data_IF_620659257094
#
_entry.id   IF_620659257094
#
_cell.length_a   1.000
_cell.length_b   1.000
_cell.length_c   1.000
_cell.angle_alpha   90.00
_cell.angle_beta   90.00
_cell.angle_gamma   90.00
#
_symmetry.space_group_name_H-M   'P 1'
#
loop_
_entity.id
_entity.type
_entity.pdbx_description
1 polymer ?
#
# COMPACT_ATOMS: atom_id res chain seq x y z
N UNK A 1 -16.19 -16.50 11.58
CA UNK A 1 -14.78 -17.48 11.47
C UNK A 1 -14.31 -18.56 10.44
N UNK A 2 -13.22 -18.20 9.54
CA UNK A 2 -13.11 -19.29 8.70
C UNK A 2 -12.38 -20.56 9.65
N UNK A 3 -12.63 -21.77 8.63
CA UNK A 3 -12.22 -22.61 9.48
C UNK A 3 -10.38 -22.60 10.02
N UNK A 4 -10.21 -23.19 11.26
CA UNK A 4 -8.94 -22.93 11.48
C UNK A 4 -7.84 -22.00 12.49
N UNK A 5 -9.54 -20.80 12.45
CA UNK A 5 -8.95 -19.29 13.43
C UNK A 5 -7.92 -18.75 12.46
N UNK A 6 -8.65 -18.75 10.87
CA UNK A 6 -7.53 -17.95 9.99
C UNK A 6 -8.50 -16.72 9.63
N UNK A 7 -8.12 -15.48 9.98
CA UNK A 7 -8.84 -14.47 9.23
C UNK A 7 -8.11 -13.96 7.60
N UNK A 8 -8.76 -14.34 6.64
CA UNK A 8 -8.43 -13.97 5.04
C UNK A 8 -8.21 -13.06 5.28
N UNK A 9 -6.88 -12.44 4.76
CA UNK A 9 -6.55 -11.12 3.99
C UNK A 9 -7.52 -9.77 3.96
N UNK A 10 -8.53 -10.80 3.01
CA UNK A 10 -10.12 -10.03 2.27
C UNK A 10 -11.01 -9.68 3.04
N UNK A 11 -11.23 -10.83 4.05
CA UNK A 11 -11.62 -10.30 5.29
C UNK A 11 -11.42 -9.45 6.55
N UNK A 12 -10.00 -9.64 6.86
CA UNK A 12 -9.14 -8.25 7.55
C UNK A 12 -9.32 -6.76 7.05
N UNK A 13 -8.76 -7.00 5.78
CA UNK A 13 -9.16 -5.71 4.91
C UNK A 13 -10.53 -5.07 5.01
N UNK A 14 -11.57 -5.33 4.62
CA UNK A 14 -12.48 -5.46 4.86
C UNK A 14 -13.16 -4.58 6.40
N UNK A 15 -12.63 -5.34 7.21
CA UNK A 15 -12.53 -4.72 8.93
C UNK A 15 -11.40 -3.62 8.86
N UNK A 16 -10.71 -3.29 7.91
CA UNK A 16 -9.43 -2.23 7.92
C UNK A 16 -8.78 -2.92 8.67
N UNK A 17 -8.25 -4.25 8.97
CA UNK A 17 -7.06 -4.85 9.45
C UNK A 17 -6.36 -5.14 8.52
N UNK A 18 -5.33 -4.70 8.46
CA UNK A 18 -3.91 -4.94 7.58
C UNK A 18 -2.74 -5.35 8.30
N UNK A 19 -2.94 -6.70 7.65
CA UNK A 19 -1.22 -7.61 8.17
C UNK A 19 -0.46 -6.96 6.87
N UNK A 20 0.70 -6.72 7.66
CA UNK A 20 1.75 -5.87 6.91
C UNK A 20 2.84 -7.14 6.41
N UNK A 21 2.65 -8.54 6.82
CA UNK A 21 3.61 -9.22 6.75
C UNK A 21 3.14 -10.24 5.56
N UNK A 22 1.78 -10.14 4.94
CA UNK A 22 1.09 -10.76 3.97
C UNK A 22 2.06 -10.03 3.03
N UNK A 23 2.42 -11.04 1.53
CA UNK A 23 2.70 -10.68 0.60
C UNK A 23 1.76 -11.13 -0.26
N UNK A 24 1.47 -10.27 -0.99
CA UNK A 24 0.67 -10.04 -2.43
C UNK A 24 1.59 -10.60 -3.31
N UNK A 25 0.93 -11.26 -4.78
CA UNK A 25 1.54 -11.19 -5.96
C UNK A 25 1.86 -9.41 -6.38
N UNK A 26 0.86 -9.31 -6.34
CA UNK A 26 0.40 -7.49 -6.74
C UNK A 26 0.99 -6.74 -6.08
N UNK A 27 2.19 -6.73 -4.80
CA UNK A 27 2.92 -5.83 -4.21
C UNK A 27 4.01 -5.19 -5.34
N UNK A 28 4.39 -4.21 -5.22
CA UNK A 28 5.76 -3.86 -5.77
C UNK A 28 6.71 -4.36 -4.88
N UNK A 29 7.84 -4.56 -6.17
CA UNK A 29 8.98 -5.38 -5.37
C UNK A 29 10.02 -4.70 -4.77
N UNK A 30 10.12 -3.42 -4.31
CA UNK A 30 10.59 -2.24 -3.08
C UNK A 30 9.99 -2.61 -2.07
N UNK A 31 9.21 -3.28 -1.96
CA UNK A 31 7.81 -3.90 -0.40
C UNK A 31 8.43 -4.76 -0.28
N UNK A 32 8.45 -5.45 -0.96
CA UNK A 32 8.99 -7.35 -0.97
C UNK A 32 10.59 -7.65 -0.44
N UNK A 33 11.06 -6.49 -0.87
CA UNK A 33 12.79 -6.59 -0.62
C UNK A 33 12.80 -5.92 0.66
N UNK A 34 11.70 -4.65 1.04
CA UNK A 34 11.71 -4.11 2.35
C UNK A 34 11.30 -5.17 3.57
N UNK A 35 10.48 -5.91 3.33
CA UNK A 35 9.66 -6.84 3.75
C UNK A 35 10.96 -7.83 4.72
N UNK A 36 11.05 -8.51 2.90
CA UNK A 36 12.19 -10.11 3.29
C UNK A 36 13.39 -9.19 4.26
N UNK A 37 13.93 -8.50 4.01
CA UNK A 37 14.87 -7.39 4.90
C UNK A 37 14.37 -7.20 6.05
N UNK A 38 13.42 -6.61 6.83
CA UNK A 38 13.59 -6.29 8.27
C UNK A 38 11.98 -6.66 9.03
N UNK A 39 11.19 -7.48 8.23
CA UNK A 39 10.23 -7.86 8.47
C UNK A 39 9.95 -9.12 8.55
N UNK A 40 10.38 -10.40 9.36
CA UNK A 40 10.49 -11.51 8.98
C UNK A 40 9.14 -11.96 8.33
N UNK A 41 9.17 -12.25 7.21
CA UNK A 41 7.84 -13.17 6.51
C UNK A 41 8.64 -14.54 6.14
N UNK A 42 8.12 -15.74 7.46
CA UNK A 42 7.68 -16.65 7.07
C UNK A 42 6.68 -17.22 6.11
N UNK A 43 7.31 -18.75 4.65
CA UNK A 43 6.51 -19.40 4.40
C UNK A 43 5.24 -19.78 5.15
N UNK A 44 4.39 -19.54 5.53
CA UNK A 44 3.31 -19.78 6.61
C UNK A 44 2.45 -20.79 6.00
N UNK A 45 2.76 -21.98 6.87
CA UNK A 45 1.91 -23.20 6.18
C UNK A 45 1.01 -23.16 7.50
N UNK A 46 -0.42 -24.11 6.81
CA UNK A 46 -1.65 -23.67 6.89
C UNK A 46 -2.66 -23.66 8.56
N UNK A 47 -1.24 -24.08 9.43
CA UNK A 47 -2.01 -24.45 10.89
C UNK A 47 -1.52 -23.57 12.17
N UNK A 48 -1.46 -22.44 12.23
CA UNK A 48 -1.60 -21.14 12.99
C UNK A 48 -2.41 -20.02 12.42
N UNK A 49 -2.27 -18.86 13.41
CA UNK A 49 -3.14 -17.40 12.98
C UNK A 49 -2.05 -17.06 12.30
N UNK A 50 -2.20 -17.22 11.10
CA UNK A 50 -1.18 -17.36 9.68
C UNK A 50 -0.55 -15.83 9.71
N UNK A 51 -1.19 -14.35 10.21
CA UNK A 51 -0.65 -12.95 10.85
C UNK A 51 -0.08 -13.33 12.25
N UNK A 52 0.63 -14.56 12.65
CA UNK A 52 1.22 -14.56 13.77
C UNK A 52 2.53 -15.10 13.37
N UNK A 53 2.69 -15.82 12.42
CA UNK A 53 4.33 -16.84 12.09
C UNK A 53 3.77 -18.02 12.57
N UNK A 54 4.88 -19.25 11.34
CA UNK A 54 5.06 -20.16 11.76
C UNK A 54 5.98 -20.35 12.92
N UNK A 55 5.48 -21.36 13.48
CA UNK A 55 6.16 -22.28 14.66
C UNK A 55 7.60 -22.79 15.19
N UNK A 56 8.09 -22.99 13.05
CA UNK A 56 9.39 -24.18 13.57
C UNK A 56 10.39 -23.12 14.06
N UNK A 57 10.49 -22.26 14.02
CA UNK A 57 11.46 -21.93 15.35
C UNK A 57 11.76 -21.97 16.86
N UNK A 58 10.96 -22.80 16.92
CA UNK A 58 10.96 -22.69 18.39
C UNK A 58 10.01 -21.47 19.18
N UNK A 59 9.59 -21.13 20.41
CA UNK A 59 9.23 -19.97 21.17
C UNK A 59 9.83 -19.02 21.50
N UNK A 60 9.73 -18.07 21.11
CA UNK A 60 10.37 -16.45 21.10
C UNK A 60 11.03 -16.26 19.94
N UNK A 61 11.06 -16.82 19.14
CA UNK A 61 11.78 -16.21 17.30
C UNK A 61 11.11 -15.37 16.93
N UNK A 62 9.68 -15.21 16.77
CA UNK A 62 9.03 -14.13 16.11
C UNK A 62 9.06 -12.40 17.19
N UNK A 63 8.57 -13.07 18.26
CA UNK A 63 8.77 -12.02 19.17
C UNK A 63 10.00 -11.35 19.32
N UNK A 64 11.33 -12.07 19.00
CA UNK A 64 12.67 -11.36 19.28
C UNK A 64 12.51 -10.74 17.92
N UNK A 65 11.87 -11.14 16.70
CA UNK A 65 12.13 -10.18 15.60
C UNK A 65 11.05 -9.32 15.27
N UNK A 66 10.43 -9.16 15.94
CA UNK A 66 9.28 -8.20 16.32
C UNK A 66 10.22 -6.63 16.81
N UNK A 67 10.78 -7.22 17.77
CA UNK A 67 11.33 -6.13 19.17
C UNK A 67 12.56 -5.75 18.38
N UNK A 68 13.33 -6.51 17.83
CA UNK A 68 14.69 -5.87 17.26
C UNK A 68 14.52 -4.94 15.98
N UNK A 69 13.43 -5.55 15.33
CA UNK A 69 12.71 -4.84 14.03
C UNK A 69 11.61 -3.80 14.49
N UNK A 70 11.32 -3.20 15.67
CA UNK A 70 10.36 -2.56 16.13
C UNK A 70 10.29 -1.46 15.51
N UNK A 71 11.45 -0.70 15.11
CA UNK A 71 11.72 0.67 14.53
C UNK A 71 10.77 0.90 13.22
N UNK A 72 11.10 -0.58 12.20
CA UNK A 72 10.49 -0.86 10.72
C UNK A 72 8.88 -0.77 11.10
N UNK A 73 8.31 -1.86 11.80
CA UNK A 73 6.69 -1.60 12.10
C UNK A 73 6.04 -0.50 12.88
N UNK A 74 7.01 0.36 13.64
CA UNK A 74 7.08 1.01 13.80
C UNK A 74 6.17 2.43 12.77
N UNK A 75 7.73 2.24 11.81
CA UNK A 75 7.18 3.16 10.38
C UNK A 75 6.07 2.96 9.85
N UNK A 76 6.09 1.68 9.29
CA UNK A 76 4.44 1.36 9.39
C UNK A 76 2.90 1.78 9.42
N UNK A 77 3.26 1.99 10.69
CA UNK A 77 2.10 2.41 11.46
C UNK A 77 1.39 1.33 12.28
N UNK A 78 2.32 0.25 12.90
CA UNK A 78 1.65 -1.22 12.87
C UNK A 78 1.73 -0.75 14.73
N UNK A 79 -0.10 -0.40 14.60
CA UNK A 79 -0.52 -0.04 16.13
C UNK A 79 -0.75 -1.24 17.05
N UNK A 80 -1.01 -2.32 16.42
CA UNK A 80 -1.35 -3.48 17.67
C UNK A 80 -0.92 -4.69 17.20
N UNK A 81 -0.28 -5.30 17.96
CA UNK A 81 0.76 -6.82 17.69
C UNK A 81 -0.64 -7.86 18.13
N UNK A 82 -1.12 -8.88 17.35
CA UNK A 82 -1.75 -9.77 17.62
C UNK A 82 -1.12 -10.98 17.70
N UNK A 83 -0.92 -11.94 19.29
CA UNK A 83 -0.58 -13.09 19.69
C UNK A 83 -1.65 -13.94 20.31
N UNK A 84 -1.29 -15.44 19.80
CA UNK A 84 -2.05 -16.28 20.81
C UNK A 84 -1.94 -16.18 22.44
N UNK A 85 -2.99 -16.20 23.09
CA UNK A 85 -2.89 -16.17 24.62
C UNK A 85 -2.09 -16.42 25.82
N UNK A 86 -1.83 -17.70 24.82
CA UNK A 86 -0.73 -18.23 25.56
C UNK A 86 0.75 -17.82 25.51
N UNK A 87 1.05 -16.70 24.73
CA UNK A 87 2.11 -15.93 24.57
C UNK A 87 1.99 -14.50 25.32
N UNK A 88 2.84 -14.30 26.33
CA UNK A 88 3.14 -13.22 26.85
C UNK A 88 4.27 -12.38 26.08
N UNK A 89 4.29 -11.72 25.42
CA UNK A 89 5.17 -10.74 24.26
C UNK A 89 5.97 -10.35 25.42
N UNK A 90 5.80 -9.33 26.17
CA UNK A 90 6.65 -8.89 27.55
C UNK A 90 7.84 -9.66 28.48
N UNK A 91 7.05 -10.88 28.41
CA UNK A 91 7.96 -11.95 29.57
C UNK A 91 8.65 -12.87 28.44
N UNK A 92 8.48 -12.89 27.18
CA UNK A 92 9.38 -13.32 25.89
C UNK A 92 10.55 -12.27 25.89
N UNK A 93 10.10 -10.78 25.38
CA UNK A 93 10.93 -9.94 25.53
C UNK A 93 12.57 -10.05 27.08
N UNK A 94 11.77 -10.24 28.01
CA UNK A 94 12.63 -10.18 29.43
C UNK A 94 13.35 -11.36 29.25
N UNK A 95 12.99 -12.50 28.61
CA UNK A 95 13.73 -13.96 28.55
C UNK A 95 14.73 -13.92 27.32
N UNK A 96 14.74 -13.18 26.36
CA UNK A 96 15.72 -13.25 24.91
C UNK A 96 16.56 -12.02 25.53
N UNK A 97 16.56 -11.07 26.47
CA UNK A 97 17.29 -9.90 26.71
C UNK A 97 17.16 -9.55 28.22
N UNK A 98 18.16 -9.87 28.79
CA UNK A 98 17.76 -9.73 30.45
C UNK A 98 18.39 -8.76 30.33
N UNK A 99 19.71 -8.06 29.84
CA UNK A 99 20.74 -7.00 30.22
C UNK A 99 19.87 -6.12 29.80
N UNK A 100 19.09 -6.00 28.94
CA UNK A 100 18.82 -4.49 27.90
C UNK A 100 17.50 -4.12 28.93
N UNK A 101 18.09 -2.41 29.34
CA UNK A 101 17.75 -1.84 31.04
C UNK A 101 16.49 -1.10 29.98
N UNK A 102 16.64 -0.69 28.44
CA UNK A 102 15.81 -0.30 27.96
C UNK A 102 14.96 -0.97 27.08
N UNK A 103 14.06 -1.97 27.41
CA UNK A 103 13.34 -2.84 26.80
C UNK A 103 12.17 -2.15 26.55
N UNK A 104 11.57 -2.18 25.25
CA UNK A 104 10.60 -1.75 25.08
C UNK A 104 9.11 -2.61 25.32
N UNK A 105 7.89 -2.04 25.95
CA UNK A 105 6.94 -2.73 27.01
C UNK A 105 5.65 -2.35 26.04
N UNK A 106 5.04 -3.34 26.03
CA UNK A 106 3.89 -3.24 25.42
C UNK A 106 2.58 -3.70 25.86
N UNK A 107 2.18 -2.77 26.49
CA UNK A 107 0.83 -2.76 26.82
C UNK A 107 -0.33 -3.50 26.73
N UNK A 108 -1.11 -4.45 27.37
CA UNK A 108 -1.70 -5.48 26.76
C UNK A 108 -3.22 -4.55 26.51
N UNK A 109 -3.53 -4.56 25.40
CA UNK A 109 -5.37 -3.71 25.22
C UNK A 109 -6.21 -4.78 25.11
N UNK A 110 -5.95 -6.40 24.92
CA UNK A 110 -7.20 -6.88 25.02
C UNK A 110 -6.94 -8.02 25.23
N UNK A 111 -7.32 -9.17 26.29
CA UNK A 111 -6.92 -10.68 26.10
C UNK A 111 -8.24 -11.64 26.59
N UNK A 112 -8.51 -12.98 25.71
CA UNK A 112 -8.95 -14.09 25.55
C UNK A 112 -8.61 -14.86 25.80
N UNK A 113 -8.94 -16.10 25.97
CA UNK A 113 -8.63 -17.42 25.63
C UNK A 113 -8.10 -18.26 24.28
N UNK A 114 -8.02 -17.33 23.47
CA UNK A 114 -7.65 -17.27 22.19
C UNK A 114 -6.24 -16.54 21.68
N UNK A 115 -6.50 -15.08 22.32
CA UNK A 115 -5.81 -14.06 21.63
C UNK A 115 -5.51 -13.03 22.45
N UNK A 116 -4.37 -12.39 22.60
CA UNK A 116 -4.13 -11.11 23.02
C UNK A 116 -3.31 -10.80 22.48
N UNK A 117 -3.65 -9.35 22.37
CA UNK A 117 -3.59 -7.84 21.97
C UNK A 117 -3.22 -6.55 22.66
N UNK A 118 -1.27 -6.64 21.92
CA UNK A 118 -0.97 -5.76 22.52
C UNK A 118 -0.96 -4.39 21.42
N UNK A 119 -0.56 -3.25 22.41
CA UNK A 119 -0.54 -1.96 21.92
C UNK A 119 0.82 -1.77 21.82
N UNK A 120 1.44 -1.16 20.36
CA UNK A 120 2.76 -0.19 19.91
C UNK A 120 2.39 0.95 20.21
N UNK A 121 2.85 1.50 21.03
CA UNK A 121 2.82 2.88 21.48
C UNK A 121 3.91 3.60 21.06
N UNK A 122 4.69 3.33 20.29
CA UNK A 122 6.06 3.48 19.12
C UNK A 122 5.66 4.05 17.84
N UNK A 123 4.49 3.46 17.58
CA UNK A 123 3.44 3.48 16.36
C UNK A 123 3.46 4.29 15.66
N UNK A 124 4.25 5.32 14.64
CA UNK A 124 4.01 6.29 14.29
C UNK A 124 2.71 6.56 13.14
N UNK A 125 2.64 8.09 13.46
CA UNK A 125 1.05 8.07 12.71
C UNK A 125 1.33 8.08 11.14
N UNK A 126 0.14 7.82 10.27
CA UNK A 126 0.15 7.03 9.02
C UNK A 126 0.97 8.40 8.08
N UNK A 127 0.45 9.28 8.55
CA UNK A 127 0.78 10.64 8.11
C UNK A 127 1.54 11.54 8.78
N UNK A 128 2.83 11.80 8.53
CA UNK A 128 3.28 13.20 9.55
C UNK A 128 3.87 13.91 8.68
N UNK A 129 4.78 14.88 9.57
CA UNK A 129 5.49 15.94 8.16
C UNK A 129 7.23 15.87 8.98
N UNK A 130 8.07 16.01 8.09
CA UNK A 130 9.37 15.59 8.32
C UNK A 130 10.49 17.38 7.83
N UNK A 131 11.25 17.65 8.39
CA UNK A 131 11.98 18.90 8.24
C UNK A 131 13.10 18.61 8.11
N UNK A 132 13.79 17.05 8.50
CA UNK A 132 15.17 16.61 8.64
C UNK A 132 15.21 15.79 7.54
N UNK A 133 15.53 16.23 5.64
CA UNK A 133 16.35 15.11 5.07
C UNK A 133 17.21 15.21 4.50
N UNK A 134 17.43 13.92 4.17
CA UNK A 134 18.67 13.53 3.12
C UNK A 134 18.27 12.77 2.04
N UNK A 135 20.08 12.69 1.12
CA UNK A 135 19.43 12.60 -0.23
C UNK A 135 20.03 10.83 -0.38
N UNK A 136 19.16 9.62 -1.03
CA UNK A 136 20.07 8.87 -1.93
C UNK A 136 20.60 9.08 -3.29
N UNK A 137 21.22 8.45 -4.11
CA UNK A 137 21.27 7.99 -5.23
C UNK A 137 20.37 6.54 -5.86
N UNK A 138 20.22 5.84 -4.70
CA UNK A 138 19.32 4.75 -4.99
C UNK A 138 18.70 3.88 -4.05
N UNK A 139 17.34 3.27 -4.33
CA UNK A 139 17.18 2.51 -3.30
C UNK A 139 17.65 1.55 -1.94
N UNK A 140 19.35 1.00 -2.51
CA UNK A 140 19.91 0.80 -1.78
C UNK A 140 20.50 1.43 -0.52
N UNK A 141 21.25 2.42 -1.60
CA UNK A 141 21.77 3.49 -0.28
C UNK A 141 20.53 3.95 0.58
N UNK A 142 19.29 4.64 0.25
CA UNK A 142 18.43 4.73 1.05
C UNK A 142 18.28 3.67 1.79
N UNK A 143 17.91 2.27 1.86
CA UNK A 143 18.10 1.63 2.78
C UNK A 143 19.09 1.75 3.40
N UNK A 144 20.96 1.24 3.43
CA UNK A 144 21.57 1.88 4.19
C UNK A 144 21.59 2.63 5.39
N UNK A 145 21.17 3.70 4.61
CA UNK A 145 21.29 5.07 5.54
C UNK A 145 19.89 4.58 6.95
N UNK A 146 18.50 4.26 6.46
CA UNK A 146 17.41 3.92 7.39
C UNK A 146 18.15 2.83 8.62
N UNK A 147 18.58 1.86 8.08
CA UNK A 147 19.54 1.01 8.80
C UNK A 147 20.43 1.05 9.58
N UNK A 148 20.83 2.40 9.92
CA UNK A 148 21.69 2.63 10.59
C UNK A 148 21.36 2.98 12.24
N UNK A 149 21.44 3.18 12.90
CA UNK A 149 21.18 2.59 14.60
C UNK A 149 20.73 4.00 15.07
N UNK A 150 21.41 5.55 14.54
CA UNK A 150 20.85 6.80 14.73
C UNK A 150 19.75 7.28 13.97
N UNK A 151 19.59 6.56 12.91
CA UNK A 151 18.18 7.22 11.93
C UNK A 151 16.56 7.02 12.77
N UNK A 152 15.92 7.83 12.72
CA UNK A 152 14.78 8.22 13.37
C UNK A 152 13.82 8.39 12.36
N UNK A 153 13.35 7.50 12.07
CA UNK A 153 12.32 7.03 10.66
C UNK A 153 10.74 8.09 10.89
N UNK A 154 10.28 8.53 11.97
CA UNK A 154 9.71 9.54 12.39
C UNK A 154 10.08 10.63 12.72
N UNK A 155 11.38 11.04 12.44
CA UNK A 155 11.92 12.67 12.40
C UNK A 155 12.77 12.92 11.24
N UNK A 156 13.39 12.09 10.30
CA UNK A 156 14.12 11.95 9.10
C UNK A 156 13.70 11.16 8.46
N UNK A 157 14.22 11.61 6.77
CA UNK A 157 14.08 11.04 5.52
C UNK A 157 14.85 10.79 5.03
N UNK A 158 14.86 10.29 3.78
CA UNK A 158 15.73 9.85 2.94
C UNK A 158 14.95 10.00 1.75
N UNK A 159 15.24 10.23 0.38
CA UNK A 159 14.79 11.02 -0.58
C UNK A 159 15.49 10.22 -1.65
N UNK A 160 14.95 9.61 -2.67
CA UNK A 160 15.64 9.18 -4.18
C UNK A 160 16.22 10.37 -5.18
N UNK A 161 14.99 11.08 -5.21
CA UNK A 161 15.22 12.31 -5.89
C UNK A 161 15.36 13.73 -4.96
N UNK A 162 16.00 14.59 -5.36
CA UNK A 162 16.30 15.84 -4.91
C UNK A 162 15.49 16.46 -5.56
N UNK A 163 14.80 17.45 -4.64
CA UNK A 163 13.81 18.80 -4.83
C UNK A 163 14.48 19.52 -5.70
N UNK A 164 13.52 20.15 -6.55
CA UNK A 164 13.77 21.16 -7.96
C UNK A 164 14.28 22.46 -7.26
N UNK A 165 14.93 22.61 -5.86
CA UNK A 165 15.37 23.64 -5.05
C UNK A 165 16.29 23.30 -3.85
N UNK A 166 17.15 24.01 -3.55
CA UNK A 166 18.15 23.91 -2.23
C UNK A 166 17.22 24.16 -1.24
N UNK A 167 17.09 23.40 -0.36
CA UNK A 167 16.34 23.82 0.71
C UNK A 167 17.54 23.72 2.16
N UNK A 168 17.75 24.75 3.05
CA UNK A 168 18.67 23.93 4.28
C UNK A 168 17.56 23.31 5.38
N UNK A 169 17.67 22.67 5.44
CA UNK A 169 16.77 21.41 6.56
C UNK A 169 17.36 21.82 8.09
N UNK A 170 16.73 23.01 8.69
CA UNK A 170 17.23 23.70 10.21
C UNK A 170 16.77 22.18 10.82
N UNK A 171 16.23 21.51 10.97
CA UNK A 171 15.64 20.06 11.81
C UNK A 171 14.82 20.54 13.18
N UNK A 172 14.77 21.50 12.60
CA UNK A 172 13.77 22.58 14.22
C UNK A 172 12.72 22.18 14.30
N UNK A 173 11.50 22.56 13.12
CA UNK A 173 10.19 22.83 12.67
C UNK A 173 9.65 21.32 13.06
N UNK A 174 8.58 21.04 13.43
CA UNK A 174 7.71 19.89 13.54
C UNK A 174 6.72 19.95 12.47
N UNK A 175 5.85 18.74 12.08
CA UNK A 175 4.39 19.66 11.49
C UNK A 175 3.39 18.10 11.87
N UNK A 176 2.30 18.54 11.89
CA UNK A 176 1.14 17.57 12.17
C UNK A 176 0.73 17.29 10.84
N UNK A 177 0.32 16.10 10.71
CA UNK A 177 -0.83 15.26 9.56
C UNK A 177 -1.75 14.71 9.96
N UNK A 178 -3.04 14.97 9.64
CA UNK A 178 -4.40 14.26 9.81
C UNK A 178 -4.93 13.65 8.84
N UNK A 179 -5.10 12.44 8.25
CA UNK A 179 -5.48 12.03 7.21
C UNK A 179 -7.28 12.20 7.63
N UNK A 180 -8.07 13.36 6.45
CA UNK A 180 -9.75 13.28 6.59
C UNK A 180 -10.23 12.96 5.52
N UNK A 181 -9.59 11.91 4.65
CA UNK A 181 -10.26 11.19 3.81
C UNK A 181 -9.05 9.79 3.30
N UNK A 182 -9.79 8.66 3.60
CA UNK A 182 -9.22 7.90 2.99
C UNK A 182 -9.52 6.48 2.13
N UNK A 183 -9.36 6.30 1.24
CA UNK A 183 -9.73 4.98 0.15
C UNK A 183 -8.96 4.38 -1.00
N UNK A 184 -9.49 3.61 -1.68
CA UNK A 184 -8.92 2.78 -2.61
C UNK A 184 -7.88 3.86 -3.83
N UNK A 185 -8.81 4.59 -4.14
CA UNK A 185 -8.04 5.62 -5.07
C UNK A 185 -8.01 7.18 -4.94
N UNK A 186 -8.30 7.77 -3.65
CA UNK A 186 -8.14 9.03 -3.11
C UNK A 186 -7.53 9.03 -1.95
N UNK A 187 -6.37 9.95 -1.20
CA UNK A 187 -6.51 10.07 0.10
C UNK A 187 -6.21 12.20 0.15
N UNK A 188 -7.14 12.16 1.32
CA UNK A 188 -6.96 13.89 1.43
C UNK A 188 -6.26 14.09 3.01
N UNK A 189 -5.16 14.63 2.93
CA UNK A 189 -4.68 15.24 4.26
C UNK A 189 -4.31 16.52 4.26
N UNK A 190 -4.93 16.65 5.84
CA UNK A 190 -4.44 18.58 6.21
C UNK A 190 -3.41 18.15 7.24
N UNK A 191 -2.22 18.77 6.99
CA UNK A 191 -0.27 18.76 7.17
C UNK A 191 -0.36 20.60 7.53
N UNK A 192 0.16 20.63 8.74
CA UNK A 192 0.82 21.69 9.37
C UNK A 192 2.25 21.89 8.97
N UNK A 193 2.80 22.45 8.76
CA UNK A 193 4.19 22.64 8.46
C UNK A 193 4.92 23.96 9.14
N UNK A 194 5.76 23.83 10.53
CA UNK A 194 6.04 24.93 11.27
C UNK A 194 7.73 25.44 9.63
N UNK A 195 8.16 24.79 9.33
CA UNK A 195 8.82 25.24 8.01
C UNK A 195 8.86 24.30 6.77
N UNK A 196 9.98 24.44 6.02
CA UNK A 196 9.84 23.67 4.61
C UNK A 196 9.99 22.41 5.17
N UNK A 197 9.32 21.30 4.95
CA UNK A 197 9.35 20.14 4.94
C UNK A 197 8.83 18.84 3.93
N UNK A 198 9.03 17.89 4.49
CA UNK A 198 7.95 16.50 3.78
C UNK A 198 6.79 15.94 4.45
N UNK A 199 5.86 15.70 3.76
CA UNK A 199 4.80 15.03 3.98
C UNK A 199 5.03 13.80 3.78
N UNK A 200 5.07 12.91 4.97
CA UNK A 200 5.26 11.15 4.59
C UNK A 200 3.69 10.89 4.53
N UNK A 201 3.74 9.81 3.67
CA UNK A 201 1.83 9.12 3.90
C UNK A 201 2.76 7.29 3.93
N UNK A 202 2.40 6.90 5.36
CA UNK A 202 3.25 5.66 5.16
C UNK A 202 2.21 4.53 3.94
N UNK A 203 2.16 4.87 3.16
CA UNK A 203 1.70 4.03 1.83
C UNK A 203 2.85 3.86 1.11
N UNK A 204 2.91 2.67 0.41
CA UNK A 204 3.70 2.25 -0.77
C UNK A 204 3.42 3.11 -1.86
N UNK A 205 4.61 3.95 -2.27
CA UNK A 205 5.12 4.77 -3.37
C UNK A 205 4.63 3.53 -4.59
N UNK A 206 3.79 4.01 -5.73
CA UNK A 206 3.51 3.29 -6.69
C UNK A 206 3.46 4.23 -7.92
N UNK A 207 3.46 3.80 -9.09
CA UNK A 207 3.39 4.67 -10.34
C UNK A 207 1.75 4.30 -10.31
N UNK A 208 1.48 5.84 -10.99
CA UNK A 208 0.20 6.32 -10.96
C UNK A 208 -0.61 7.18 -10.14
N UNK A 209 -0.07 7.22 -8.98
CA UNK A 209 -0.62 8.53 -8.25
C UNK A 209 0.17 9.94 -8.49
N UNK A 210 -1.13 10.41 -8.23
CA UNK A 210 -0.35 12.47 -8.39
C UNK A 210 -1.16 12.70 -7.49
N UNK A 211 0.01 13.49 -6.71
CA UNK A 211 -0.26 14.90 -5.69
C UNK A 211 -0.77 16.17 -5.87
N UNK A 212 -1.24 17.01 -5.22
CA UNK A 212 -1.60 17.84 -5.14
C UNK A 212 -1.72 18.68 -3.79
N UNK A 213 -0.96 19.85 -3.85
CA UNK A 213 -0.98 20.92 -2.31
C UNK A 213 -1.78 22.16 -2.77
N UNK A 214 -2.69 22.30 -1.97
CA UNK A 214 -3.58 23.40 -2.49
C UNK A 214 -4.31 23.38 -3.61
N UNK A 215 -4.54 22.04 -4.33
CA UNK A 215 -5.07 22.30 -5.22
C UNK A 215 -4.19 22.29 -6.52
N UNK A 216 -3.00 22.63 -6.14
CA UNK A 216 -1.68 22.59 -7.40
C UNK A 216 -0.75 21.74 -7.64
N UNK A 217 -0.64 20.81 -9.06
CA UNK A 217 0.09 19.44 -9.04
C UNK A 217 1.42 19.83 -8.30
N UNK A 218 1.97 18.75 -7.57
CA UNK A 218 3.51 18.67 -7.07
C UNK A 218 3.57 17.17 -7.18
N UNK A 219 5.01 17.18 -7.21
CA UNK A 219 6.07 15.68 -7.62
C UNK A 219 5.29 14.86 -6.32
N UNK A 220 5.43 13.43 -6.30
CA UNK A 220 5.47 12.88 -5.03
C UNK A 220 6.86 12.29 -5.41
N UNK A 221 7.72 11.90 -4.12
CA UNK A 221 8.72 11.24 -3.98
C UNK A 221 8.40 10.21 -2.96
N UNK A 222 9.64 9.06 -3.53
CA UNK A 222 9.82 7.81 -2.94
C UNK A 222 10.55 8.57 -1.45
N UNK A 223 10.17 7.91 -0.59
CA UNK A 223 10.46 8.32 0.63
C UNK A 223 11.20 6.82 1.73
N UNK A 224 12.33 6.90 2.19
CA UNK A 224 12.90 6.05 2.76
C UNK A 224 13.24 4.63 2.04
N UNK A 225 12.78 4.57 0.59
CA UNK A 225 12.93 3.52 0.03
C UNK A 225 11.20 3.07 -0.74
N UNK A 226 10.64 3.43 0.58
CA UNK A 226 9.54 2.54 0.41
C UNK A 226 8.31 3.28 0.27
N UNK A 227 7.86 4.71 0.56
CA UNK A 227 6.41 5.26 1.05
C UNK A 227 6.65 6.62 -0.19
N UNK A 228 5.51 6.84 0.14
CA UNK A 228 5.10 8.07 -0.75
C UNK A 228 5.55 9.39 0.14
N UNK A 229 5.78 10.64 -0.35
CA UNK A 229 5.78 11.79 0.24
C UNK A 229 5.40 13.09 -0.58
N UNK A 230 5.26 14.12 -0.05
CA UNK A 230 5.30 15.27 -0.91
C UNK A 230 6.26 16.53 -0.21
N UNK A 231 6.85 17.40 -0.95
CA UNK A 231 7.36 18.66 -0.20
C UNK A 231 6.15 19.81 0.03
N UNK A 232 5.75 20.52 1.16
CA UNK A 232 5.55 21.23 1.81
C UNK A 232 6.70 22.38 2.30
N UNK A 233 6.12 23.76 1.85
CA UNK A 233 6.57 24.82 2.46
C UNK A 233 5.76 24.88 3.85
N UNK A 234 6.21 25.96 4.82
CA UNK A 234 6.08 26.50 5.94
C UNK A 234 4.53 27.21 5.53
N UNK A 235 3.54 26.31 6.69
CA UNK A 235 2.54 26.78 6.49
C UNK A 235 1.73 25.49 6.67
N UNK A 236 0.06 25.74 6.59
CA UNK A 236 -0.83 24.82 6.50
C UNK A 236 -1.58 24.88 4.89
N UNK A 237 -1.57 23.32 4.93
CA UNK A 237 -1.85 22.78 3.45
C UNK A 237 -2.75 21.69 3.58
N UNK A 238 -3.57 21.69 2.30
CA UNK A 238 -4.28 20.40 1.69
C UNK A 238 -3.11 19.61 1.19
N UNK A 239 -3.81 18.56 1.26
CA UNK A 239 -2.32 17.36 0.11
C UNK A 239 -3.54 16.62 -0.15
N UNK A 240 -4.09 16.38 -1.46
CA UNK A 240 -4.76 15.20 -2.17
C UNK A 240 -3.63 14.32 -3.23
N UNK A 241 -3.99 13.05 -2.75
CA UNK A 241 -3.13 12.15 -3.50
C UNK A 241 -4.58 11.72 -4.23
N UNK A 242 -4.67 11.06 -5.12
CA UNK A 242 -5.19 10.60 -6.71
C UNK A 242 -4.48 9.67 -7.43
N UNK A 243 -4.93 8.37 -7.08
CA UNK A 243 -4.76 7.12 -8.23
C UNK A 243 -5.24 7.27 -9.81
N UNK A 244 -4.60 7.65 -10.26
CA UNK A 244 -5.09 7.42 -11.83
C UNK A 244 -3.97 7.36 -13.05
N UNK A 245 -3.83 5.85 -13.22
CA UNK A 245 -3.10 4.68 -13.91
C UNK A 245 -3.44 5.04 -15.04
N UNK A 246 -2.04 4.68 -16.24
CA UNK A 246 -2.10 5.01 -17.64
C UNK A 246 -2.52 4.01 -18.18
N UNK A 247 -2.92 2.41 -17.24
CA UNK A 247 -3.71 1.30 -17.83
C UNK A 247 -5.33 1.70 -17.69
N UNK A 248 -5.72 2.62 -16.93
CA UNK A 248 -7.21 2.99 -17.03
C UNK A 248 -7.44 3.76 -17.95
N UNK A 249 -6.57 4.55 -18.69
CA UNK A 249 -6.66 5.38 -19.90
C UNK A 249 -6.26 4.35 -21.02
N UNK A 250 -5.81 3.33 -21.14
CA UNK A 250 -5.47 3.04 -22.53
C UNK A 250 -6.67 2.00 -22.59
N UNK A 251 -7.39 1.43 -21.38
CA UNK A 251 -8.52 0.61 -20.94
C UNK A 251 -9.67 1.65 -21.69
N UNK A 252 -9.50 2.65 -21.09
CA UNK A 252 -11.07 3.72 -21.82
C UNK A 252 -10.85 3.78 -23.56
N UNK A 253 -9.21 3.67 -23.72
CA UNK A 253 -9.37 4.12 -25.19
C UNK A 253 -9.67 3.24 -25.91
N UNK A 254 -9.29 2.21 -25.86
CA UNK A 254 -9.70 0.21 -26.27
C UNK A 254 -11.15 -0.01 -26.34
N UNK A 255 -11.56 0.34 -25.08
CA UNK A 255 -13.72 0.36 -25.05
C UNK A 255 -13.79 0.97 -26.27
N UNK A 256 -13.39 2.21 -26.13
CA UNK A 256 -14.20 3.80 -26.65
C UNK A 256 -14.03 2.97 -28.50
N UNK A 257 -13.01 2.59 -29.34
CA UNK A 257 -12.41 2.34 -30.23
C UNK A 257 -13.71 0.76 -30.67
N UNK A 258 -13.30 -0.29 -29.56
CA UNK A 258 -14.22 -1.65 -29.62
C UNK A 258 -15.91 -1.26 -30.00
N UNK A 259 -15.97 -0.18 -28.97
CA UNK A 259 -17.84 0.12 -29.21
C UNK A 259 -17.93 0.65 -30.56
N UNK A 260 -17.22 1.85 -31.25
CA UNK A 260 -16.80 2.23 -32.21
C UNK A 260 -17.03 0.98 -33.68
N UNK A 261 -15.95 0.26 -33.35
CA UNK A 261 -15.94 -1.06 -34.12
C UNK A 261 -17.56 -1.67 -34.48
N UNK A 262 -17.81 -1.99 -33.29
CA UNK A 262 -19.13 -2.38 -33.17
C UNK A 262 -20.60 -2.25 -33.78
N UNK A 263 -20.39 -0.67 -33.62
CA UNK A 263 -21.41 0.40 -34.61
C UNK A 263 -21.24 0.28 -35.73
N UNK A 264 -20.41 0.27 -35.78
CA UNK A 264 -19.92 0.42 -37.49
C UNK A 264 -20.09 -0.83 -38.20
N UNK A 265 -19.79 -1.76 -37.80
CA UNK A 265 -20.29 -3.09 -37.85
C UNK A 265 -22.05 -3.27 -38.16
N UNK A 266 -22.16 -3.04 -37.21
CA UNK A 266 -23.77 -2.77 -37.15
C UNK A 266 -24.66 -1.52 -37.80
N UNK A 267 -24.26 -0.68 -38.46
CA UNK A 267 -24.58 0.40 -39.68
C UNK A 267 -24.25 -0.60 -41.07
N UNK A 268 -23.20 -1.09 -41.15
CA UNK A 268 -22.79 -1.66 -42.21
C UNK A 268 -23.51 -3.11 -42.83
N UNK A 269 -23.70 -4.24 -41.62
CA UNK A 269 -24.15 -5.15 -41.08
C UNK A 269 -25.65 -5.37 -41.62
N UNK A 270 -26.39 -4.22 -41.03
CA UNK A 270 -28.01 -4.04 -41.65
C UNK A 270 -28.08 -3.69 -43.06
N UNK A 271 -27.06 -3.17 -43.50
CA UNK A 271 -26.43 -2.95 -45.06
C UNK A 271 -27.04 -4.20 -46.18
N UNK A 272 -25.90 -4.98 -45.69
CA UNK A 272 -25.94 -6.08 -46.50
C UNK A 272 -27.46 -7.33 -46.49
N UNK A 273 -27.61 -7.86 -45.28
CA UNK A 273 -29.01 -8.20 -45.22
C UNK A 273 -30.30 -8.24 -45.75
N UNK A 274 -30.70 -6.79 -46.04
CA UNK A 274 -31.66 -5.90 -46.59
C UNK A 274 -31.78 -6.47 -48.19
N UNK A 275 -30.49 -5.98 -48.90
CA UNK A 275 -30.43 -6.20 -50.19
C UNK A 275 -30.62 -7.49 -50.65
N UNK A 276 -29.56 -8.76 -49.47
CA UNK A 276 -30.11 -10.11 -50.28
C UNK A 276 -31.24 -10.79 -50.00
N UNK A 277 -31.89 -10.24 -49.00
CA UNK A 277 -34.05 -10.32 -48.91
C UNK A 277 -34.64 -9.75 -50.21
N UNK A 278 -34.41 -8.57 -50.57
CA UNK A 278 -35.28 -7.99 -51.60
C UNK A 278 -34.41 -8.70 -53.01
N UNK A 279 -33.76 -9.01 -53.50
CA UNK A 279 -33.07 -9.68 -54.14
C UNK A 279 -33.76 -11.24 -54.49
N UNK A 280 -33.80 -12.16 -53.26
CA UNK A 280 -34.69 -13.55 -52.91
C UNK A 280 -36.42 -13.39 -53.24
N UNK A 281 -36.90 -11.92 -53.17
CA UNK A 281 -38.32 -11.96 -53.55
C UNK A 281 -38.96 -11.33 -54.78
N UNK A 282 -37.70 -11.28 -55.08
CA UNK A 282 -38.05 -9.98 -56.47
C UNK A 282 -37.68 -11.80 -57.86
N UNK A 283 -37.10 -12.66 -57.19
CA UNK A 283 -36.32 -13.43 -58.40
C UNK A 283 -38.29 -14.24 -58.33
N UNK A 284 -38.41 -14.16 -60.10
CA UNK A 284 -40.33 -15.59 -60.28
C UNK A 284 -39.94 -16.20 -60.11
N UNK A 285 -40.74 -17.09 -59.26
CA UNK A 285 -40.81 -18.33 -59.57
C UNK A 285 -40.61 -19.44 -60.81
N UNK A 286 -39.82 -20.27 -61.05
CA UNK A 286 -39.36 -20.99 -62.00
C UNK A 286 -40.55 -21.94 -62.26
N UNK A 287 -41.81 -21.85 -63.15
CA UNK A 287 -42.84 -22.61 -63.38
C UNK A 287 -42.34 -23.51 -63.75
N UNK A 288 -42.43 -25.22 -63.14
CA UNK A 288 -42.06 -26.53 -63.72
C UNK A 288 -43.31 -26.89 -64.55
N UNK A 289 -42.72 -26.27 -65.71
CA UNK A 289 -44.20 -27.05 -66.70
C UNK A 289 -43.42 -28.44 -66.89
N UNK A 290 -44.31 -29.01 -65.78
CA UNK A 290 -44.42 -30.69 -66.33
C UNK A 290 -44.99 -30.89 -67.58
N UNK A 291 -44.23 -31.13 -68.40
CA UNK A 291 -44.45 -31.55 -70.17
C UNK A 291 -44.13 -33.60 -69.88
N UNK A 292 -45.13 -33.86 -69.43
CA UNK A 292 -45.15 -35.61 -69.86
C UNK A 292 -44.81 -36.02 -71.23
N UNK A 293 -44.35 -37.68 -70.71
CA UNK A 293 -45.23 -38.92 -71.38
C UNK A 293 -44.18 -39.66 -70.60
#
# INVERSE_FOLDING_TARGET
MGGHGVLFPNYASAVRIEDIRYINSLSPAPLHEFKNRYLETEDVYYHSLWFTGSRSRGVGAIEESIIRNLKYYSFLGVKYIILPSEIDFNQTAELIYPDWDERPFFPLSYSDKSVSIYLNEYATPRAFVVDKVSYAASYKEAQEAISSGEFDVSKEVVLEKRLPMNIDWAGQGAGNAEIVEYGANRAVINASAEEDGVLVLTDTFYPGWKAYVDGEPTEIYRVNGLVRGVFLRGGDHTVEFRYFPASFLAGLAISGVSISLMGLCFIFGKGRGTQEISERLTKPAKSTTNRGL
#
